data_IF_031785850181
#
_entry.id   IF_031785850181
#
_cell.length_a   1.000
_cell.length_b   1.000
_cell.length_c   1.000
_cell.angle_alpha   90.00
_cell.angle_beta   90.00
_cell.angle_gamma   90.00
#
_symmetry.space_group_name_H-M   'P 1'
#
loop_
_entity.id
_entity.type
_entity.pdbx_description
1 polymer ?
#
# COMPACT_ATOMS: atom_id res chain seq x y z
N UNK A 1 20.94 -4.84 75.72
CA UNK A 1 20.52 -5.50 75.17
C UNK A 1 18.93 -5.25 74.63
N UNK A 2 17.90 -4.81 75.37
CA UNK A 2 16.26 -4.76 74.59
C UNK A 2 16.26 -3.46 74.27
N UNK A 3 16.70 -2.51 74.52
CA UNK A 3 16.86 -0.79 73.42
C UNK A 3 17.39 -1.23 72.06
N UNK A 4 18.28 -2.05 72.02
CA UNK A 4 18.82 -2.60 70.47
C UNK A 4 18.05 -3.44 69.71
N UNK A 5 16.86 -4.30 70.42
CA UNK A 5 16.30 -5.22 69.73
C UNK A 5 14.82 -4.33 69.74
N UNK A 6 14.46 -3.55 69.99
CA UNK A 6 13.28 -2.31 69.91
C UNK A 6 13.82 -1.51 68.58
N UNK A 7 14.55 -1.53 68.66
CA UNK A 7 15.14 -0.20 67.33
C UNK A 7 15.54 -1.00 66.23
N UNK A 8 15.63 -2.09 66.05
CA UNK A 8 16.04 -2.99 65.00
C UNK A 8 14.33 -3.38 64.48
N UNK A 9 13.51 -3.82 65.60
CA UNK A 9 12.32 -3.92 64.76
C UNK A 9 11.15 -2.99 64.41
N UNK A 10 11.66 -1.79 64.39
CA UNK A 10 10.90 -0.53 64.30
C UNK A 10 11.50 0.02 62.94
N UNK A 11 12.86 -0.25 62.64
CA UNK A 11 13.34 -0.05 61.33
C UNK A 11 13.42 -0.60 60.76
N UNK A 12 12.62 -2.31 60.68
CA UNK A 12 12.48 -3.36 59.94
C UNK A 12 10.66 -3.15 59.05
N UNK A 13 10.11 -2.44 60.29
CA UNK A 13 8.63 -1.98 59.82
C UNK A 13 8.59 -0.88 59.12
N UNK A 14 9.12 -0.18 59.24
CA UNK A 14 9.30 1.49 58.47
C UNK A 14 10.14 1.32 57.45
N UNK A 15 11.09 -0.13 57.24
CA UNK A 15 12.11 -0.45 55.75
C UNK A 15 10.46 -0.94 54.99
N UNK A 16 9.98 -1.96 55.59
CA UNK A 16 9.04 -2.64 54.49
C UNK A 16 7.92 -1.57 54.11
N UNK A 17 7.31 -0.86 54.65
CA UNK A 17 6.30 -0.05 54.00
C UNK A 17 7.00 1.06 52.91
N UNK A 18 8.19 1.32 53.65
CA UNK A 18 9.22 2.84 52.47
C UNK A 18 8.89 1.48 51.06
N UNK A 19 9.80 0.49 51.44
CA UNK A 19 9.82 -0.19 49.78
C UNK A 19 8.71 -0.51 49.74
N UNK A 20 7.47 -0.80 50.12
CA UNK A 20 6.15 -1.04 49.24
C UNK A 20 5.47 -0.15 48.99
N UNK A 21 5.85 1.05 49.27
CA UNK A 21 5.11 2.64 48.73
C UNK A 21 5.98 2.89 47.53
N UNK A 22 7.82 2.67 47.69
CA UNK A 22 8.19 2.90 46.51
C UNK A 22 8.24 1.70 45.71
N UNK A 23 7.82 0.69 45.58
CA UNK A 23 8.13 -0.38 44.50
C UNK A 23 6.35 0.10 43.80
N UNK A 24 5.31 0.51 44.67
CA UNK A 24 4.26 0.61 44.07
C UNK A 24 4.08 2.00 42.95
N UNK A 25 5.17 3.10 43.72
CA UNK A 25 5.31 4.25 42.99
C UNK A 25 5.69 3.84 41.59
N UNK A 26 6.76 3.19 41.64
CA UNK A 26 8.10 2.26 40.58
C UNK A 26 7.09 2.13 39.58
N UNK A 27 6.28 1.09 39.56
CA UNK A 27 5.60 0.43 38.89
C UNK A 27 4.29 1.05 38.41
N UNK A 28 3.59 2.28 39.30
CA UNK A 28 2.99 3.54 38.46
C UNK A 28 3.40 4.55 37.64
N UNK A 29 4.87 4.55 37.81
CA UNK A 29 5.51 5.12 37.15
C UNK A 29 5.85 4.43 35.35
N UNK A 30 6.11 3.98 35.66
CA UNK A 30 6.63 2.49 34.47
C UNK A 30 5.24 2.55 33.34
N UNK A 31 4.07 1.93 33.96
CA UNK A 31 2.73 2.06 33.23
C UNK A 31 2.74 3.42 32.82
N UNK A 32 2.68 4.42 33.04
CA UNK A 32 2.90 5.79 32.53
C UNK A 32 3.89 5.73 31.08
N UNK A 33 5.03 5.60 31.61
CA UNK A 33 5.84 5.08 30.53
C UNK A 33 5.25 4.37 29.19
N UNK A 34 4.77 3.11 29.45
CA UNK A 34 4.48 2.18 28.93
C UNK A 34 3.29 2.68 27.42
N UNK A 35 2.59 3.52 28.58
CA UNK A 35 1.23 3.82 27.77
C UNK A 35 1.94 5.09 27.20
N UNK A 36 2.63 5.88 27.52
CA UNK A 36 3.25 6.80 26.18
C UNK A 36 3.86 6.47 25.05
N UNK A 37 4.53 5.84 25.02
CA UNK A 37 5.87 4.80 24.60
C UNK A 37 4.81 3.90 23.23
N UNK A 38 3.55 3.33 23.63
CA UNK A 38 2.63 2.76 22.92
C UNK A 38 1.74 3.77 22.29
N UNK A 39 1.36 4.85 22.69
CA UNK A 39 0.66 6.03 21.63
C UNK A 39 1.81 6.62 21.21
N UNK A 40 3.04 7.10 21.40
CA UNK A 40 3.98 7.48 20.19
C UNK A 40 4.30 6.18 19.00
N UNK A 41 4.22 4.86 19.53
CA UNK A 41 4.12 4.30 18.70
C UNK A 41 2.81 3.98 17.73
N UNK A 42 1.69 4.18 18.06
CA UNK A 42 0.29 3.83 17.58
C UNK A 42 0.34 5.37 16.52
N UNK A 43 0.81 6.29 16.95
CA UNK A 43 0.76 7.30 16.17
C UNK A 43 1.92 7.27 14.85
N UNK A 44 3.24 6.66 14.88
CA UNK A 44 4.27 6.40 13.98
C UNK A 44 3.41 5.43 12.95
N UNK A 45 2.55 4.36 13.66
CA UNK A 45 1.67 3.31 12.30
C UNK A 45 0.71 4.10 11.88
N UNK A 46 0.09 4.73 12.85
CA UNK A 46 -1.09 6.05 12.02
C UNK A 46 -0.08 7.10 10.81
N UNK A 47 1.10 7.36 11.12
CA UNK A 47 1.70 8.33 9.95
C UNK A 47 2.07 7.77 8.98
N UNK A 48 2.59 6.16 8.93
CA UNK A 48 2.74 5.24 7.79
C UNK A 48 1.53 5.29 7.05
N UNK A 49 0.02 4.76 7.39
CA UNK A 49 -0.67 4.75 6.58
C UNK A 49 -1.35 6.23 6.07
N UNK A 50 -1.37 7.08 6.73
CA UNK A 50 -2.53 8.10 6.16
C UNK A 50 -0.81 9.04 5.51
N UNK A 51 -0.06 9.07 4.86
CA UNK A 51 0.82 9.02 3.86
C UNK A 51 0.59 8.28 2.35
N UNK A 52 0.05 8.79 1.41
CA UNK A 52 -0.57 7.99 0.62
C UNK A 52 0.47 7.21 -0.60
N UNK A 53 2.35 7.49 -0.22
CA UNK A 53 3.18 6.72 -0.90
C UNK A 53 3.69 5.71 0.27
N UNK A 54 3.45 6.27 1.82
CA UNK A 54 4.18 4.91 2.34
C UNK A 54 3.10 3.69 2.13
N UNK A 55 1.87 4.34 2.47
CA UNK A 55 0.71 3.20 2.41
C UNK A 55 0.12 2.60 1.44
N UNK A 56 0.85 2.92 0.55
CA UNK A 56 0.93 2.15 -1.12
C UNK A 56 1.87 1.18 -1.01
N UNK A 57 3.50 2.12 -0.84
CA UNK A 57 4.25 0.63 -0.57
C UNK A 57 3.85 -0.51 0.75
N UNK A 58 3.28 -0.23 1.67
CA UNK A 58 3.17 -0.94 2.79
C UNK A 58 2.04 -1.61 2.66
N UNK A 59 1.10 -1.77 1.90
CA UNK A 59 -0.24 -2.34 1.44
C UNK A 59 -0.73 -2.69 0.84
N UNK A 60 -0.16 -2.12 -0.54
CA UNK A 60 -0.48 -2.53 -2.26
C UNK A 60 0.05 -4.18 -2.30
N UNK A 61 -0.96 -4.97 -3.16
CA UNK A 61 -0.96 -6.20 -3.13
C UNK A 61 -1.03 -6.97 -1.77
N UNK A 62 -1.55 -6.96 -1.16
CA UNK A 62 -2.08 -7.25 0.07
C UNK A 62 -3.64 -7.65 -0.11
N UNK A 63 -3.95 -9.14 0.40
CA UNK A 63 -5.12 -8.92 0.42
C UNK A 63 -6.06 -8.46 1.24
N UNK A 64 -7.14 -7.96 0.92
CA UNK A 64 -8.15 -7.39 1.78
C UNK A 64 -9.32 -8.39 1.50
N UNK A 65 -9.76 -8.63 2.91
CA UNK A 65 -11.72 -9.81 3.21
C UNK A 65 -12.67 -8.92 3.77
N UNK A 66 -12.99 -8.29 1.96
CA UNK A 66 -14.59 -7.30 2.73
C UNK A 66 -15.47 -7.91 3.53
N UNK A 67 -15.85 -7.50 4.86
CA UNK A 67 -16.12 -7.87 5.64
C UNK A 67 -15.45 -8.90 6.55
N UNK A 68 -13.95 -9.30 7.06
CA UNK A 68 -13.09 -9.87 7.19
C UNK A 68 -12.15 -9.14 7.64
N UNK A 69 -11.37 -9.50 8.38
CA UNK A 69 -9.85 -9.47 8.81
C UNK A 69 -8.46 -9.93 8.15
N UNK A 70 -7.57 -9.33 8.04
CA UNK A 70 -6.49 -9.97 7.12
C UNK A 70 -5.40 -9.86 8.51
N UNK A 71 -4.54 -10.68 8.86
CA UNK A 71 -2.90 -10.16 8.98
C UNK A 71 -2.18 -9.09 8.47
N UNK A 72 -1.44 -8.55 8.63
CA UNK A 72 -0.47 -7.56 8.03
C UNK A 72 0.82 -7.90 8.75
N UNK A 73 1.46 -7.42 7.68
CA UNK A 73 3.30 -7.12 7.77
C UNK A 73 3.55 -5.55 7.63
N UNK A 74 4.38 -4.58 8.04
CA UNK A 74 4.77 -3.59 7.25
C UNK A 74 6.48 -3.20 7.38
N UNK A 75 6.99 -3.68 5.91
CA UNK A 75 8.02 -3.01 5.89
C UNK A 75 8.91 -3.38 4.66
N UNK A 76 10.15 -3.38 4.81
CA UNK A 76 11.24 -2.53 5.92
C UNK A 76 11.45 -0.95 6.40
N UNK A 77 10.17 -1.13 7.41
CA UNK A 77 9.85 0.68 7.89
C UNK A 77 10.61 0.85 9.65
N UNK A 78 10.45 -0.11 10.07
CA UNK A 78 11.42 -0.16 11.89
C UNK A 78 10.32 1.12 12.60
N UNK A 79 10.60 0.85 14.13
CA UNK A 79 10.59 1.48 14.87
C UNK A 79 11.51 1.62 15.77
N UNK A 80 12.06 2.90 16.84
CA UNK A 80 12.92 3.19 17.48
C UNK A 80 14.15 2.88 17.44
N UNK A 81 14.91 1.57 18.27
CA UNK A 81 16.07 0.64 18.06
C UNK A 81 16.39 0.07 16.74
N UNK A 82 15.20 -0.72 16.19
CA UNK A 82 15.66 -0.78 15.25
C UNK A 82 14.67 -0.59 13.76
N UNK A 83 15.07 0.57 13.01
CA UNK A 83 14.52 1.41 12.34
C UNK A 83 14.22 0.66 10.76
N UNK A 84 14.99 -0.54 10.45
CA UNK A 84 14.73 -1.65 9.45
C UNK A 84 13.90 -2.66 9.25
N UNK A 85 13.63 -3.44 10.57
CA UNK A 85 12.66 -3.62 11.14
C UNK A 85 11.30 -4.23 10.06
N UNK A 86 10.86 -5.44 10.01
CA UNK A 86 9.36 -5.70 9.22
C UNK A 86 8.33 -5.36 10.74
N UNK A 87 7.40 -4.39 10.79
CA UNK A 87 6.13 -4.41 11.92
C UNK A 87 5.30 -5.75 11.75
N UNK A 88 5.22 -6.47 13.18
CA UNK A 88 4.23 -7.48 12.36
C UNK A 88 3.90 -8.33 14.02
N UNK A 89 2.90 -8.90 14.56
CA UNK A 89 2.83 -10.10 15.15
C UNK A 89 4.07 -10.22 15.60
N UNK A 90 4.34 -10.44 17.04
CA UNK A 90 5.70 -10.44 17.68
C UNK A 90 6.92 -9.29 17.61
N UNK A 91 6.54 -8.17 17.08
CA UNK A 91 7.37 -7.10 16.94
C UNK A 91 7.96 -6.54 18.55
N UNK A 92 8.31 -6.75 18.75
CA UNK A 92 8.81 -5.70 19.91
C UNK A 92 9.74 -4.17 19.87
N UNK A 93 9.38 -3.71 20.73
CA UNK A 93 9.57 -2.42 21.25
C UNK A 93 9.55 -2.22 22.18
N UNK A 94 10.45 -0.74 22.71
CA UNK A 94 10.62 -0.25 23.85
C UNK A 94 11.64 -1.85 24.86
N UNK A 95 12.78 -1.27 24.62
CA UNK A 95 13.41 -2.36 24.87
C UNK A 95 13.21 -3.80 25.50
N UNK A 96 12.38 -4.51 24.50
CA UNK A 96 12.01 -5.46 24.19
C UNK A 96 10.65 -6.28 25.22
N UNK A 97 10.56 -4.58 26.19
CA UNK A 97 9.12 -4.21 27.52
C UNK A 97 8.07 -5.07 26.07
N UNK A 98 7.70 -4.37 25.11
CA UNK A 98 6.91 -4.31 24.78
C UNK A 98 6.55 -5.22 23.55
N UNK A 99 5.03 -5.31 23.15
CA UNK A 99 5.12 -6.93 21.95
C UNK A 99 4.21 -6.21 21.36
N UNK A 100 4.01 -6.21 20.06
CA UNK A 100 2.88 -5.88 18.97
C UNK A 100 1.88 -7.29 18.84
N UNK A 101 0.70 -7.63 19.87
CA UNK A 101 0.20 -8.54 19.89
C UNK A 101 -0.84 -9.09 18.58
N UNK A 102 -1.30 -8.04 17.78
CA UNK A 102 -2.26 -8.20 16.90
C UNK A 102 -2.40 -6.93 15.98
N UNK A 103 -1.77 -7.53 14.86
CA UNK A 103 -1.80 -6.28 13.58
C UNK A 103 -2.59 -6.35 12.07
N UNK A 104 -3.54 -6.33 12.09
CA UNK A 104 -4.64 -6.93 10.87
C UNK A 104 -4.90 -5.34 10.63
N UNK A 105 -5.66 -5.53 9.53
CA UNK A 105 -6.20 -4.67 8.22
C UNK A 105 -7.85 -5.51 8.35
N UNK A 106 -9.14 -4.47 8.96
CA UNK A 106 -10.39 -5.10 8.80
C UNK A 106 -11.26 -4.33 8.16
N UNK A 107 -12.24 -4.95 7.39
CA UNK A 107 -13.09 -3.96 6.73
C UNK A 107 -13.91 -3.16 7.96
N UNK A 108 -14.20 -1.83 7.69
CA UNK A 108 -15.15 -1.20 8.49
C UNK A 108 -16.48 -1.76 8.38
N UNK A 109 -16.53 -2.63 7.35
CA UNK A 109 -17.99 -2.80 7.15
C UNK A 109 -19.03 -1.46 6.22
N UNK A 110 -18.53 -0.45 6.12
CA UNK A 110 -19.25 0.49 5.47
C UNK A 110 -19.27 -0.07 3.94
N UNK A 111 -20.51 0.71 3.05
CA UNK A 111 -20.93 -0.22 1.72
C UNK A 111 -19.80 0.79 1.25
N UNK A 112 -19.21 -0.01 0.12
CA UNK A 112 -17.99 0.39 -0.83
C UNK A 112 -18.54 1.37 -1.36
N UNK A 113 -17.44 1.99 -2.26
CA UNK A 113 -18.45 3.52 -3.45
C UNK A 113 -17.15 2.71 -4.43
N UNK A 114 -18.49 2.42 -5.34
CA UNK A 114 -17.92 1.49 -6.56
C UNK A 114 -17.94 2.32 -7.62
N UNK A 115 -16.98 1.91 -8.93
CA UNK A 115 -17.26 2.69 -9.90
C UNK A 115 -16.65 2.20 -10.95
N UNK A 116 -16.80 2.39 -12.11
CA UNK A 116 -15.95 1.57 -13.38
C UNK A 116 -15.09 2.46 -14.24
N UNK A 117 -13.97 1.92 -14.78
CA UNK A 117 -13.04 2.77 -14.88
C UNK A 117 -12.69 1.69 -16.29
N UNK A 118 -12.92 2.61 -17.61
CA UNK A 118 -12.73 2.08 -18.74
C UNK A 118 -11.17 1.85 -18.99
N UNK A 119 -10.81 0.84 -19.55
CA UNK A 119 -9.16 0.15 -19.34
C UNK A 119 -9.59 -0.36 -21.32
N UNK A 120 -8.31 0.13 -21.71
CA UNK A 120 -8.00 -0.23 -22.96
C UNK A 120 -7.09 -1.50 -22.81
N UNK A 121 -7.59 -2.80 -23.21
CA UNK A 121 -6.82 -4.38 -23.10
C UNK A 121 -5.72 -3.83 -24.00
N UNK A 122 -4.40 -4.86 -23.63
CA UNK A 122 -3.50 -4.40 -24.88
C UNK A 122 -3.18 -4.84 -25.35
N UNK A 123 -3.96 -6.50 -25.78
CA UNK A 123 -4.11 -7.04 -26.81
C UNK A 123 -5.27 -6.67 -27.98
N UNK A 124 -6.32 -6.32 -27.74
CA UNK A 124 -7.19 -6.10 -28.35
C UNK A 124 -7.57 -5.05 -28.93
N UNK A 125 -7.17 -3.75 -27.93
CA UNK A 125 -7.99 -2.50 -27.95
C UNK A 125 -9.22 -1.84 -28.20
N UNK A 126 -10.00 -3.47 -27.21
CA UNK A 126 -11.22 -2.78 -27.02
C UNK A 126 -11.25 -2.21 -25.49
N UNK A 127 -12.15 -1.73 -25.38
CA UNK A 127 -11.99 -0.83 -24.15
C UNK A 127 -13.19 -1.16 -23.29
N UNK A 128 -12.97 -2.50 -22.04
CA UNK A 128 -13.51 -2.97 -21.23
C UNK A 128 -13.71 -2.46 -19.65
N UNK A 129 -14.97 -2.55 -19.21
CA UNK A 129 -15.69 -1.69 -18.14
C UNK A 129 -14.71 -2.11 -16.73
N UNK A 130 -13.97 -2.24 -15.74
CA UNK A 130 -13.28 -2.53 -14.89
C UNK A 130 -14.18 -2.01 -13.19
N UNK A 131 -14.36 -2.77 -12.61
CA UNK A 131 -15.06 -2.16 -11.74
C UNK A 131 -14.31 -2.37 -10.46
N UNK A 132 -14.14 -1.16 -9.69
CA UNK A 132 -13.18 -0.62 -8.89
C UNK A 132 -13.89 -0.23 -7.56
N UNK A 133 -13.85 -0.95 -6.25
CA UNK A 133 -14.17 -0.28 -5.04
C UNK A 133 -13.88 0.24 -4.05
N UNK A 134 -14.11 1.81 -3.78
CA UNK A 134 -13.24 1.65 -2.73
C UNK A 134 -13.75 1.39 -1.21
N UNK A 135 -12.96 1.18 -0.31
CA UNK A 135 -13.32 0.53 1.08
C UNK A 135 -12.89 1.63 2.24
N UNK A 136 -13.17 1.55 3.25
CA UNK A 136 -12.64 1.95 4.43
C UNK A 136 -11.92 1.59 5.22
N UNK A 137 -10.66 0.90 5.20
CA UNK A 137 -9.65 -0.11 5.79
C UNK A 137 -9.60 0.15 7.21
N UNK A 138 -9.65 -0.85 8.49
CA UNK A 138 -8.93 0.07 9.41
C UNK A 138 -8.38 -0.95 10.28
N UNK A 139 -7.41 -0.59 10.41
CA UNK A 139 -6.10 -1.07 11.61
C UNK A 139 -6.28 -1.41 12.57
N UNK A 140 -6.12 -2.70 13.22
CA UNK A 140 -6.47 -3.11 14.68
C UNK A 140 -4.99 -3.11 15.26
N UNK A 141 -4.73 -2.84 15.91
CA UNK A 141 -3.03 -2.66 16.65
C UNK A 141 -3.45 -2.72 17.98
N UNK A 142 -3.45 -3.96 18.76
CA UNK A 142 -2.88 -4.39 19.86
C UNK A 142 -1.70 -4.74 20.41
N UNK A 143 -1.46 -4.21 21.45
CA UNK A 143 -0.07 -4.36 22.03
C UNK A 143 -0.06 -5.33 23.66
N UNK A 144 1.06 -5.67 23.91
CA UNK A 144 1.04 -6.51 25.21
C UNK A 144 2.20 -5.91 26.08
N UNK A 145 2.18 -6.11 27.27
CA UNK A 145 3.74 -5.64 28.01
C UNK A 145 4.41 -7.53 28.02
N UNK A 146 5.63 -7.54 28.71
CA UNK A 146 6.51 -9.03 28.51
C UNK A 146 5.31 -10.27 29.68
N UNK A 147 4.49 -9.00 30.53
CA UNK A 147 4.12 -9.65 31.65
C UNK A 147 2.52 -10.08 31.31
N UNK A 148 2.59 -9.91 30.28
CA UNK A 148 0.87 -10.33 29.55
C UNK A 148 0.04 -9.18 29.65
N UNK A 149 0.27 -8.47 29.96
CA UNK A 149 -0.76 -7.22 30.21
C UNK A 149 -1.26 -6.44 28.69
N UNK A 150 -2.35 -6.88 28.33
CA UNK A 150 -2.85 -6.64 27.41
C UNK A 150 -3.46 -4.99 27.48
N UNK A 151 -2.60 -4.39 26.68
CA UNK A 151 -3.09 -2.93 26.18
C UNK A 151 -4.64 -3.04 25.46
N UNK A 152 -5.46 -1.60 25.92
CA UNK A 152 -6.41 -1.49 24.95
C UNK A 152 -6.08 -0.98 23.73
N UNK A 153 -6.91 -1.93 22.84
CA UNK A 153 -6.70 -1.92 21.36
C UNK A 153 -6.96 -0.60 20.65
N UNK A 154 -5.99 -0.05 19.66
CA UNK A 154 -5.86 0.99 18.83
C UNK A 154 -6.31 0.86 17.54
N UNK A 155 -7.19 1.73 17.02
CA UNK A 155 -7.99 1.84 15.98
C UNK A 155 -7.58 2.67 14.63
N UNK A 156 -7.14 2.84 13.15
CA UNK A 156 -6.44 3.82 12.29
C UNK A 156 -7.49 3.04 10.97
N UNK A 157 -8.27 4.46 10.29
CA UNK A 157 -8.98 4.17 9.46
C UNK A 157 -8.13 5.15 8.58
N UNK A 158 -8.29 4.26 7.21
CA UNK A 158 -7.97 5.12 5.70
C UNK A 158 -8.59 4.25 4.57
N UNK A 159 -8.55 4.86 3.77
CA UNK A 159 -9.16 4.81 2.01
C UNK A 159 -8.70 3.78 1.87
N UNK A 160 -8.88 2.30 0.98
CA UNK A 160 -8.18 1.49 0.32
C UNK A 160 -8.72 1.19 -0.93
N UNK A 161 -8.55 1.35 -2.09
CA UNK A 161 -9.08 1.04 -3.86
C UNK A 161 -8.88 -0.83 -3.39
N UNK A 162 -9.75 -0.94 -3.87
CA UNK A 162 -9.39 -2.64 -3.73
C UNK A 162 -10.38 -3.15 -5.41
N UNK A 163 -9.71 -3.77 -5.96
CA UNK A 163 -9.89 -4.90 -7.49
C UNK A 163 -11.01 -6.06 -7.14
N UNK A 164 -10.87 -6.44 -8.25
CA UNK A 164 -12.27 -7.98 -8.14
C UNK A 164 -11.75 -8.72 -7.69
N UNK A 165 -10.37 -8.94 -7.51
CA UNK A 165 -9.79 -10.26 -6.64
C UNK A 165 -9.36 -10.01 -5.41
N UNK A 166 -10.08 -8.61 -4.50
CA UNK A 166 -9.62 -8.27 -3.26
C UNK A 166 -8.38 -8.22 -2.82
N UNK A 167 -7.58 -7.42 -3.74
CA UNK A 167 -5.81 -6.56 -3.47
C UNK A 167 -6.38 -5.56 -3.25
N UNK A 168 -5.68 -5.02 -2.07
CA UNK A 168 -5.63 -3.80 -2.13
C UNK A 168 -4.57 -2.90 -3.20
N UNK A 169 -4.81 -1.91 -4.17
CA UNK A 169 -4.04 -1.50 -4.77
C UNK A 169 -3.73 -0.24 -4.41
N UNK A 170 -4.21 0.52 -3.74
CA UNK A 170 -3.79 2.02 -3.10
C UNK A 170 -4.56 1.89 -2.19
N UNK A 171 -3.74 3.13 -1.29
CA UNK A 171 -4.36 3.96 -0.13
C UNK A 171 -4.85 5.36 -0.89
N UNK A 172 -5.19 6.01 -1.56
CA UNK A 172 -6.14 7.25 -2.12
C UNK A 172 -7.24 7.71 -1.01
N UNK A 173 -6.66 9.02 -1.21
CA UNK A 173 -7.93 9.78 -0.26
C UNK A 173 -9.04 10.31 -0.97
N UNK A 174 -8.78 10.38 -2.15
CA UNK A 174 -9.48 11.22 -3.53
C UNK A 174 -9.79 10.02 -4.30
N UNK A 175 -11.24 9.67 -4.58
CA UNK A 175 -11.42 8.60 -5.28
C UNK A 175 -12.03 9.38 -6.87
N UNK A 176 -11.07 9.88 -7.60
CA UNK A 176 -11.55 9.93 -8.86
C UNK A 176 -10.59 9.10 -9.91
N UNK A 177 -11.69 9.17 -10.88
CA UNK A 177 -11.18 7.98 -11.89
C UNK A 177 -9.41 7.58 -12.24
N UNK A 178 -8.79 8.89 -12.36
CA UNK A 178 -7.65 9.01 -12.88
C UNK A 178 -6.75 8.20 -11.97
N UNK A 179 -6.85 8.92 -10.55
CA UNK A 179 -6.18 7.70 -9.27
C UNK A 179 -6.42 6.28 -9.06
N UNK A 180 -7.84 5.65 -10.01
CA UNK A 180 -7.65 4.74 -9.69
C UNK A 180 -7.01 3.90 -10.98
N UNK A 181 -7.52 4.74 -12.14
CA UNK A 181 -6.56 4.26 -13.35
C UNK A 181 -5.11 4.21 -13.31
N UNK A 182 -4.37 4.87 -12.43
CA UNK A 182 -2.75 4.73 -11.94
C UNK A 182 -2.75 3.65 -10.64
N UNK A 183 -3.67 3.53 -10.12
CA UNK A 183 -3.59 2.20 -9.21
C UNK A 183 -3.34 1.43 -9.94
N UNK A 184 -4.05 0.96 -11.12
CA UNK A 184 -4.34 -0.11 -11.74
C UNK A 184 -3.03 -0.65 -12.96
N UNK A 185 -1.99 0.88 -12.60
CA UNK A 185 -1.38 0.76 -13.27
C UNK A 185 -1.23 1.39 -14.92
N UNK A 186 -2.35 2.25 -15.14
CA UNK A 186 -2.69 2.77 -16.37
C UNK A 186 -2.75 4.01 -15.95
N UNK A 187 -2.31 5.21 -16.82
CA UNK A 187 -2.44 6.47 -17.43
C UNK A 187 -4.18 6.61 -18.19
N UNK A 188 -4.32 7.62 -17.27
CA UNK A 188 -5.55 8.25 -17.42
C UNK A 188 -5.33 9.55 -18.79
N UNK A 189 -6.16 9.22 -20.08
CA UNK A 189 -6.10 9.47 -21.22
C UNK A 189 -7.09 10.35 -21.07
N UNK A 190 -6.90 11.65 -21.38
CA UNK A 190 -8.54 13.06 -21.17
C UNK A 190 -8.01 13.41 -22.96
N UNK A 191 -7.47 13.11 -23.85
CA UNK A 191 -7.30 13.94 -24.97
C UNK A 191 -8.22 13.07 -26.30
N UNK A 192 -8.80 12.17 -25.66
CA UNK A 192 -10.05 11.70 -26.72
C UNK A 192 -11.03 12.19 -26.30
N UNK A 193 -12.65 12.03 -27.13
CA UNK A 193 -13.62 12.65 -26.64
C UNK A 193 -14.21 11.76 -25.73
N UNK A 194 -13.87 10.67 -25.60
CA UNK A 194 -14.37 9.70 -23.89
C UNK A 194 -13.07 9.45 -23.02
N UNK A 195 -12.80 9.81 -21.95
CA UNK A 195 -11.95 9.33 -21.25
C UNK A 195 -11.61 8.10 -20.90
N UNK A 196 -10.41 7.67 -21.19
CA UNK A 196 -10.01 6.42 -20.65
C UNK A 196 -8.19 5.73 -19.82
N UNK A 197 -8.36 4.92 -19.75
CA UNK A 197 -7.14 4.35 -18.86
C UNK A 197 -6.70 3.50 -20.20
N UNK A 198 -5.16 3.79 -20.40
CA UNK A 198 -4.28 3.17 -21.21
C UNK A 198 -2.67 2.70 -20.27
N UNK A 199 -2.47 1.25 -21.03
CA UNK A 199 -1.16 1.01 -19.85
C UNK A 199 -0.10 1.93 -20.63
N UNK A 200 0.82 2.26 -19.69
CA UNK A 200 1.70 2.33 -19.11
C UNK A 200 3.17 1.89 -20.04
N UNK A 201 3.94 3.07 -20.89
CA UNK A 201 4.44 2.64 -21.82
C UNK A 201 4.02 2.35 -22.80
N UNK A 202 2.79 2.47 -23.23
CA UNK A 202 2.00 2.65 -24.61
C UNK A 202 2.53 3.75 -25.47
N UNK A 203 2.51 3.46 -26.72
CA UNK A 203 3.11 4.69 -27.87
C UNK A 203 1.91 4.37 -28.85
N UNK A 204 1.02 4.85 -29.38
CA UNK A 204 0.70 4.68 -30.67
C UNK A 204 1.09 5.69 -32.14
N UNK A 205 0.99 4.81 -33.28
CA UNK A 205 0.91 5.45 -34.29
C UNK A 205 -0.37 5.85 -34.83
N UNK A 206 -0.50 6.67 -36.14
CA UNK A 206 -1.58 6.67 -36.93
C UNK A 206 -2.91 7.50 -36.60
N UNK A 207 -3.01 8.31 -35.07
CA UNK A 207 -4.38 8.70 -34.76
C UNK A 207 -4.62 8.62 -33.19
N UNK A 208 -3.84 8.17 -32.58
CA UNK A 208 -3.61 8.61 -31.17
C UNK A 208 -2.35 8.23 -30.55
N UNK A 209 -1.97 8.65 -29.40
CA UNK A 209 -0.65 8.84 -28.73
C UNK A 209 0.54 8.91 -29.52
N UNK A 210 0.82 10.01 -29.91
CA UNK A 210 2.00 10.44 -29.87
C UNK A 210 2.24 12.25 -30.07
N UNK A 211 1.77 12.96 -29.09
CA UNK A 211 2.12 14.28 -28.47
C UNK A 211 2.78 14.02 -27.31
N UNK A 212 3.65 13.74 -26.58
CA UNK A 212 4.68 13.91 -25.54
C UNK A 212 6.28 13.96 -26.10
N UNK A 213 6.73 13.90 -25.05
CA UNK A 213 8.11 13.66 -25.32
C UNK A 213 8.60 12.49 -25.61
N UNK A 214 9.32 12.20 -26.37
CA UNK A 214 9.56 11.00 -26.87
C UNK A 214 9.22 9.74 -28.18
N UNK A 215 7.82 10.51 -28.59
CA UNK A 215 7.61 9.93 -29.59
C UNK A 215 8.77 10.15 -31.27
N UNK A 216 9.15 9.26 -31.97
CA UNK A 216 10.38 9.56 -32.59
C UNK A 216 9.43 9.91 -34.17
N UNK A 217 9.32 10.75 -34.70
CA UNK A 217 8.77 11.29 -36.13
C UNK A 217 9.52 10.86 -36.90
N UNK A 218 9.56 10.16 -37.60
CA UNK A 218 10.36 9.66 -38.99
C UNK A 218 10.41 10.40 -39.83
N UNK A 219 11.58 11.31 -40.08
CA UNK A 219 11.73 12.47 -41.05
C UNK A 219 11.59 12.10 -42.63
N UNK A 220 11.65 10.62 -43.11
CA UNK A 220 11.91 10.21 -44.22
C UNK A 220 10.23 10.52 -44.65
N UNK A 221 9.83 9.61 -43.68
CA UNK A 221 8.09 9.64 -44.39
C UNK A 221 7.46 10.16 -43.40
N UNK A 222 7.83 10.62 -42.26
CA UNK A 222 6.54 11.19 -42.07
C UNK A 222 5.91 10.23 -40.69
N UNK A 223 5.88 9.40 -40.40
CA UNK A 223 5.71 8.35 -40.00
C UNK A 223 6.39 8.11 -38.36
N UNK A 224 5.32 8.03 -37.34
CA UNK A 224 5.85 7.92 -35.89
C UNK A 224 6.24 6.47 -35.41
N UNK A 225 6.85 6.62 -34.54
CA UNK A 225 7.47 5.13 -34.17
C UNK A 225 7.68 5.41 -32.30
N UNK A 226 7.87 4.15 -31.87
CA UNK A 226 7.52 4.06 -30.23
C UNK A 226 9.43 4.07 -30.08
N UNK A 227 9.57 4.80 -28.85
CA UNK A 227 11.05 4.80 -28.10
C UNK A 227 11.22 3.17 -28.01
N UNK A 228 12.70 2.99 -27.59
CA UNK A 228 12.94 1.57 -27.59
C UNK A 228 12.20 1.39 -25.98
N UNK A 229 11.55 0.08 -25.77
CA UNK A 229 10.52 -0.06 -24.18
C UNK A 229 9.21 0.23 -23.91
N UNK A 230 8.97 0.94 -25.22
CA UNK A 230 7.61 1.08 -25.78
C UNK A 230 7.11 0.55 -26.44
N UNK A 231 5.92 0.16 -26.62
CA UNK A 231 4.78 -0.72 -27.30
C UNK A 231 4.22 0.41 -28.49
N UNK A 232 4.35 -0.07 -29.59
CA UNK A 232 3.37 0.83 -30.38
C UNK A 232 1.95 0.26 -30.59
N UNK A 233 1.54 0.58 -30.52
CA UNK A 233 -0.01 0.13 -30.87
C UNK A 233 -1.04 1.18 -31.63
N UNK A 234 -1.36 0.90 -32.58
CA UNK A 234 -2.39 1.18 -33.87
C UNK A 234 -3.77 0.87 -33.17
N UNK A 235 -4.66 2.51 -32.65
CA UNK A 235 -5.55 2.93 -31.99
C UNK A 235 -7.07 2.93 -32.74
N UNK A 236 -6.87 1.76 -33.60
CA UNK A 236 -7.95 1.61 -34.82
C UNK A 236 -8.74 2.51 -34.82
N UNK A 237 -8.65 3.12 -37.04
CA UNK A 237 -9.54 3.11 -37.78
C UNK A 237 -8.97 2.61 -39.00
N UNK A 238 -8.99 1.41 -38.98
CA UNK A 238 -9.25 0.59 -40.21
C UNK A 238 -9.97 -0.51 -40.23
N UNK A 239 -11.21 -1.04 -39.98
CA UNK A 239 -11.56 -2.29 -40.69
C UNK A 239 -11.08 -2.14 -42.19
N UNK A 240 -10.32 -3.44 -42.35
CA UNK A 240 -10.10 -3.88 -43.71
C UNK A 240 -9.09 -4.93 -43.50
N UNK A 241 -9.19 -5.99 -44.79
CA UNK A 241 -9.03 -7.64 -44.25
C UNK A 241 -7.84 -8.06 -43.73
N UNK A 242 -7.27 -9.26 -43.71
CA UNK A 242 -6.05 -10.08 -43.51
C UNK A 242 -5.89 -9.42 -45.16
N UNK A 243 -4.50 -9.82 -46.03
CA UNK A 243 -4.23 -11.26 -46.20
C UNK A 243 -2.51 -11.06 -45.92
N UNK A 244 -1.91 -12.58 -45.91
CA UNK A 244 -0.46 -12.38 -45.98
C UNK A 244 -0.04 -12.55 -47.04
N UNK A 245 1.23 -11.39 -47.22
CA UNK A 245 1.79 -11.25 -48.47
C UNK A 245 2.82 -10.46 -47.81
N UNK A 246 3.57 -10.10 -47.22
CA UNK A 246 4.90 -9.19 -47.22
C UNK A 246 5.98 -10.13 -47.21
N UNK A 247 5.86 -11.52 -47.06
CA UNK A 247 6.93 -12.45 -47.50
C UNK A 247 7.02 -13.06 -48.26
N UNK A 248 6.21 -13.18 -48.96
CA UNK A 248 5.89 -13.62 -50.55
C UNK A 248 6.73 -12.36 -51.75
N UNK A 249 6.73 -11.17 -51.52
CA UNK A 249 7.25 -9.64 -52.16
C UNK A 249 8.84 -10.16 -52.04
N UNK A 250 9.53 -10.26 -51.15
CA UNK A 250 10.36 -10.24 -50.27
C UNK A 250 11.22 -11.52 -51.30
N UNK A 251 10.56 -12.17 -51.64
CA UNK A 251 10.86 -13.80 -52.17
C UNK A 251 11.05 -13.45 -53.76
N UNK A 252 10.39 -12.56 -54.17
CA UNK A 252 10.16 -12.95 -55.77
C UNK A 252 11.05 -11.51 -56.36
N UNK A 253 11.48 -10.05 -55.44
CA UNK A 253 12.47 -9.57 -55.50
C UNK A 253 13.93 -10.09 -55.37
N UNK A 254 13.96 -10.87 -55.16
CA UNK A 254 15.26 -11.37 -54.41
C UNK A 254 16.13 -12.52 -55.72
N UNK A 255 15.18 -13.37 -56.56
CA UNK A 255 15.37 -13.84 -57.67
C UNK A 255 15.84 -13.03 -59.05
N UNK A 256 15.55 -11.63 -58.98
CA UNK A 256 15.79 -10.90 -60.24
C UNK A 256 17.11 -10.09 -60.49
N UNK A 257 17.64 -9.80 -58.81
CA UNK A 257 18.92 -9.11 -58.67
C UNK A 257 20.15 -9.69 -58.76
N UNK A 258 20.18 -10.56 -58.36
CA UNK A 258 21.64 -11.51 -58.63
C UNK A 258 21.29 -13.26 -59.27
#
# INVERSE_FOLDING_TARGET
>A
MVGTLVAVAIGGIVASLVATVISDAVKGQRAIIDRDEMSEFALFVKGLLTTDSTCNSLVAGKQFSPGGSTNVSFGPVGYGDNPSAVLQEGFKFSRDTLTVRRLTIEDKGLAPVGFTVPLVDPVSGAVNQVAVNRYVARVRLSVSHINETIYRDRFFEFPVLVDSTNAIRACNNELNVADACQALGFIWDTSGPTPVCVPQGACLSGGSYATGPGAYVNPATGGYSCPSGFTAFDGGRHQYPNPPVLLEVLRLLHRHLW
#
